data_IF_234629093236
#
_entry.id   IF_234629093236
#
_cell.length_a   1.000
_cell.length_b   1.000
_cell.length_c   1.000
_cell.angle_alpha   90.00
_cell.angle_beta   90.00
_cell.angle_gamma   90.00
#
_symmetry.space_group_name_H-M   'P 1'
#
loop_
_entity.id
_entity.type
_entity.pdbx_description
1 polymer ?
#
# COMPACT_ATOMS: atom_id res chain seq x y z
N UNK A 1 -5.02 -25.63 0.58
CA UNK A 1 -4.13 -24.70 0.32
C UNK A 1 -4.79 -23.58 -0.53
N UNK A 2 -6.01 -23.26 -0.36
CA UNK A 2 -6.67 -21.66 -1.40
C UNK A 2 -6.10 -20.71 -1.23
N UNK A 3 -4.87 -20.64 -2.33
CA UNK A 3 -4.65 -19.50 -2.96
C UNK A 3 -5.92 -18.00 -2.91
N UNK A 4 -5.86 -17.42 -2.10
CA UNK A 4 -6.63 -15.93 -2.42
C UNK A 4 -5.99 -15.22 -3.15
N UNK A 5 -6.87 -15.33 -4.73
CA UNK A 5 -6.32 -14.46 -5.38
C UNK A 5 -6.04 -13.10 -4.77
N UNK A 6 -4.87 -12.09 -4.62
CA UNK A 6 -4.81 -10.77 -3.59
C UNK A 6 -6.05 -9.75 -4.66
N UNK A 7 -5.88 -10.15 -5.90
CA UNK A 7 -7.24 -9.40 -6.36
C UNK A 7 -8.38 -9.09 -6.04
N UNK A 8 -8.62 -10.12 -5.83
CA UNK A 8 -10.47 -10.22 -5.18
C UNK A 8 -10.48 -9.44 -3.90
N UNK A 9 -9.42 -8.89 -3.22
CA UNK A 9 -9.89 -7.89 -2.06
C UNK A 9 -9.88 -6.78 -2.22
N UNK A 10 -10.47 -5.57 -2.00
CA UNK A 10 -10.65 -4.99 -2.67
C UNK A 10 -10.07 -3.91 -1.51
N UNK A 11 -9.85 -2.36 -1.92
CA UNK A 11 -8.85 -1.53 -1.94
C UNK A 11 -8.79 -1.27 -0.58
N UNK A 12 -9.83 -0.46 0.24
CA UNK A 12 -10.11 -0.61 1.81
C UNK A 12 -9.47 -1.69 2.44
N UNK A 13 -9.83 -3.11 1.79
CA UNK A 13 -9.68 -4.44 2.98
C UNK A 13 -7.73 -4.54 2.94
N UNK A 14 -7.20 -3.64 2.05
CA UNK A 14 -5.86 -3.95 1.40
C UNK A 14 -5.36 -3.45 2.34
N UNK A 15 -5.64 -1.59 1.96
CA UNK A 15 -5.17 -0.81 3.48
C UNK A 15 -5.15 -1.08 4.72
N UNK A 16 -6.26 -1.95 5.26
CA UNK A 16 -6.25 -2.02 6.64
C UNK A 16 -5.53 -3.24 6.76
N UNK A 17 -5.14 -3.76 6.17
CA UNK A 17 -4.18 -4.71 6.66
C UNK A 17 -3.21 -4.42 6.13
N UNK A 18 -2.75 -3.42 5.61
CA UNK A 18 -1.69 -2.67 5.32
C UNK A 18 -1.22 -2.09 7.17
N UNK A 19 -2.08 -1.33 7.25
CA UNK A 19 -2.19 -0.21 8.71
C UNK A 19 -1.50 -1.45 9.89
N UNK A 20 -2.45 -2.45 9.66
CA UNK A 20 -2.15 -3.68 10.97
C UNK A 20 -0.31 -4.50 10.53
N UNK A 21 0.07 -4.61 9.13
CA UNK A 21 1.27 -4.63 9.47
C UNK A 21 2.08 -3.80 9.73
N UNK A 22 2.03 -3.03 9.36
CA UNK A 22 3.23 -1.76 9.35
C UNK A 22 2.97 -1.25 11.17
N UNK A 23 1.77 -1.28 11.75
CA UNK A 23 1.84 -1.04 13.16
C UNK A 23 2.62 -2.72 14.07
N UNK A 24 2.82 -3.83 13.46
CA UNK A 24 3.66 -4.86 14.17
C UNK A 24 4.71 -4.66 13.70
N UNK A 25 5.01 -3.94 12.74
CA UNK A 25 6.73 -3.31 12.51
C UNK A 25 7.24 -2.61 13.75
N UNK A 26 8.47 -3.02 14.50
CA UNK A 26 8.74 -1.89 15.13
C UNK A 26 9.78 -1.34 15.12
N UNK A 27 10.76 -1.87 14.17
CA UNK A 27 12.43 -0.82 13.59
C UNK A 27 11.33 -0.37 12.21
N UNK A 28 12.28 0.65 12.15
CA UNK A 28 12.19 1.41 10.61
C UNK A 28 13.21 0.09 9.95
N UNK A 29 13.84 -0.58 9.89
CA UNK A 29 14.07 -1.60 8.84
C UNK A 29 12.73 -2.19 8.42
N UNK A 30 12.24 -2.83 9.70
CA UNK A 30 10.93 -3.35 9.47
C UNK A 30 10.29 -3.29 8.24
N UNK A 31 9.89 -1.62 9.09
CA UNK A 31 8.80 -0.84 8.19
C UNK A 31 9.10 -0.69 6.87
N UNK A 32 10.45 -0.28 6.59
CA UNK A 32 10.96 -0.07 5.21
C UNK A 32 10.77 -1.10 4.46
N UNK A 33 10.94 -2.55 4.74
CA UNK A 33 10.80 -3.87 4.51
C UNK A 33 9.30 -3.91 3.73
N UNK A 34 8.47 -3.76 4.38
CA UNK A 34 7.48 -3.68 4.70
C UNK A 34 6.79 -2.81 3.65
N UNK A 35 6.97 -1.81 3.60
CA UNK A 35 6.20 -1.19 2.80
C UNK A 35 7.14 -1.00 1.41
N UNK A 36 8.31 -1.80 0.92
CA UNK A 36 9.18 -1.83 -0.24
C UNK A 36 7.86 -3.35 -1.03
N UNK A 37 8.07 -4.45 -0.12
CA UNK A 37 6.80 -5.45 -0.53
C UNK A 37 5.49 -4.99 -0.89
N UNK A 38 5.07 -4.27 -0.03
CA UNK A 38 3.58 -3.64 -0.35
C UNK A 38 2.87 -2.98 -1.44
N UNK A 39 4.44 -1.97 -1.79
CA UNK A 39 4.22 -1.24 -3.30
C UNK A 39 4.48 -2.23 -4.22
N UNK A 40 5.52 -3.32 -3.96
CA UNK A 40 5.72 -4.52 -5.47
C UNK A 40 4.28 -5.34 -5.73
N UNK A 41 3.62 -4.96 -4.60
CA UNK A 41 2.67 -6.18 -4.36
C UNK A 41 1.47 -5.65 -4.75
N UNK A 42 1.45 -3.57 -4.65
CA UNK A 42 0.10 -3.27 -5.23
C UNK A 42 -0.34 -3.01 -3.65
N UNK A 43 -0.26 -3.47 -2.74
CA UNK A 43 -1.21 -2.79 -1.48
C UNK A 43 -0.74 -1.58 -1.09
N UNK A 44 0.05 -0.72 -1.71
CA UNK A 44 -0.22 0.77 -1.71
C UNK A 44 0.71 0.74 -2.74
N UNK A 45 0.93 2.28 -3.57
CA UNK A 45 1.38 3.04 -4.63
C UNK A 45 2.45 4.86 -4.42
N UNK A 46 2.96 4.33 -5.39
CA UNK A 46 3.94 5.85 -5.20
C UNK A 46 3.38 6.85 -5.84
N UNK A 47 3.50 7.65 -5.46
CA UNK A 47 3.49 9.15 -6.20
C UNK A 47 4.44 9.05 -7.34
N UNK A 48 4.09 9.43 -8.67
CA UNK A 48 5.26 9.65 -9.48
C UNK A 48 5.70 11.18 -9.29
N UNK A 49 4.60 12.18 -9.10
CA UNK A 49 5.24 13.62 -8.99
C UNK A 49 6.27 13.88 -7.42
N UNK A 50 5.57 13.04 -6.44
CA UNK A 50 6.03 13.17 -5.27
C UNK A 50 7.26 12.42 -4.60
N UNK A 51 6.74 11.06 -5.32
CA UNK A 51 7.84 10.14 -5.45
C UNK A 51 7.47 9.28 -3.58
N UNK A 52 6.48 9.76 -3.09
CA UNK A 52 6.25 9.34 -1.48
C UNK A 52 4.87 8.46 -1.43
N UNK A 53 5.21 7.79 -0.67
CA UNK A 53 4.40 6.39 -0.85
C UNK A 53 3.07 6.31 0.14
N UNK A 54 1.96 5.91 -0.55
CA UNK A 54 0.73 6.31 0.26
C UNK A 54 -0.42 5.19 0.30
N UNK A 55 -1.40 4.80 0.77
CA UNK A 55 -2.00 3.73 1.01
C UNK A 55 -3.35 3.99 -0.22
N UNK A 56 -3.92 2.49 -0.31
CA UNK A 56 -4.60 2.44 -1.50
C UNK A 56 -6.10 3.76 -1.74
N UNK A 57 -6.27 4.14 -0.58
CA UNK A 57 -7.31 4.54 0.05
C UNK A 57 -7.20 6.29 0.01
N UNK A 58 -5.64 6.47 0.07
CA UNK A 58 -5.49 8.06 -0.03
C UNK A 58 -5.36 8.59 -1.16
N UNK A 59 -5.38 10.01 -1.46
CA UNK A 59 -4.82 10.70 -2.00
C UNK A 59 -3.00 11.11 -1.71
N UNK A 60 -2.46 11.74 -2.83
CA UNK A 60 -0.95 12.14 -2.21
C UNK A 60 -1.14 12.88 -1.53
N UNK A 61 -0.48 12.70 -0.25
CA UNK A 61 -0.39 14.53 0.87
C UNK A 61 0.11 15.37 0.09
N UNK A 62 0.75 15.09 -0.54
CA UNK A 62 2.09 16.63 -1.48
C UNK A 62 1.13 17.47 -2.67
N UNK A 63 0.86 16.43 -3.38
CA UNK A 63 0.18 17.00 -4.44
C UNK A 63 -1.19 16.65 -4.99
N UNK A 64 -1.76 16.00 -3.82
CA UNK A 64 -3.34 16.10 -4.05
C UNK A 64 -3.61 14.32 -5.32
N UNK A 65 -2.16 14.05 -5.71
CA UNK A 65 -2.62 12.76 -7.34
C UNK A 65 -3.35 11.97 -6.88
N UNK A 66 -4.13 11.46 -7.60
CA UNK A 66 -4.89 10.00 -7.12
C UNK A 66 -4.50 9.44 -7.41
N UNK A 67 -4.68 8.13 -6.97
CA UNK A 67 -4.21 6.75 -7.64
C UNK A 67 -4.14 6.35 -8.91
N UNK A 68 -3.47 5.36 -9.25
CA UNK A 68 -3.32 5.50 -10.97
C UNK A 68 -4.15 4.45 -11.02
N UNK A 69 -5.36 4.42 -11.86
CA UNK A 69 -5.90 3.19 -12.60
C UNK A 69 -5.31 2.04 -12.77
N UNK A 70 -6.29 0.97 -12.53
CA UNK A 70 -5.53 -0.35 -12.26
C UNK A 70 -4.96 -0.97 -11.33
N UNK A 71 -4.50 -0.24 -10.14
CA UNK A 71 -4.50 -0.74 -8.91
C UNK A 71 -5.83 -0.92 -8.12
N UNK A 72 -6.32 -1.57 -7.62
CA UNK A 72 -7.60 -2.34 -7.21
C UNK A 72 -7.15 -2.87 -6.13
#
# INVERSE_FOLDING_TARGET
MTTVDPMTIDAKTRTALMVLLLSQATTSQEKNAVTRAALRARFMWRCQPCKADNHLTATCSGCHARRPLGLA
#
